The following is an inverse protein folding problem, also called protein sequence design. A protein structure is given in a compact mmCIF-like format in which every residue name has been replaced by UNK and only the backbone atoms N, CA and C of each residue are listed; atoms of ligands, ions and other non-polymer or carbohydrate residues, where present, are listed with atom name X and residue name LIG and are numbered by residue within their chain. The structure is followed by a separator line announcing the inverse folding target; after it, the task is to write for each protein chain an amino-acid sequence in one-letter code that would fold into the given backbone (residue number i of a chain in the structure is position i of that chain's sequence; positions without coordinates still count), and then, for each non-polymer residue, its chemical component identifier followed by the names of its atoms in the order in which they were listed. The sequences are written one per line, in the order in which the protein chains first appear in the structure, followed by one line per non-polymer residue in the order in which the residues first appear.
data_IF_794858982031
#
_entry.id   IF_794858982031
#
_cell.length_a   1.000
_cell.length_b   1.000
_cell.length_c   1.000
_cell.angle_alpha   90.00
_cell.angle_beta   90.00
_cell.angle_gamma   90.00
#
_symmetry.space_group_name_H-M   'P 1'
#
loop_
_entity.id
_entity.type
_entity.pdbx_description
1 polymer ?
#
# COMPACT_ATOMS: atom_id res chain seq x y z
N UNK A 1 -22.09 17.87 5.20
CA UNK A 1 -21.08 17.69 4.82
C UNK A 1 -19.95 16.67 5.39
N UNK A 2 -20.61 15.46 5.73
CA UNK A 2 -18.86 14.91 6.28
C UNK A 2 -17.31 15.36 5.52
N UNK A 3 -16.66 16.00 6.26
CA UNK A 3 -15.29 16.13 5.49
C UNK A 3 -15.02 14.71 5.24
N UNK A 4 -14.63 14.74 3.67
CA UNK A 4 -14.06 13.35 3.32
C UNK A 4 -12.58 13.25 4.02
N UNK A 5 -12.43 12.37 4.73
CA UNK A 5 -10.94 12.06 5.75
C UNK A 5 -9.99 12.01 5.21
N UNK A 6 -9.14 13.11 4.95
CA UNK A 6 -7.95 12.53 4.20
C UNK A 6 -7.16 11.51 4.59
N UNK A 7 -6.53 10.19 4.16
CA UNK A 7 -5.79 9.21 4.51
C UNK A 7 -4.28 9.18 3.98
N UNK A 8 -3.57 8.50 4.72
CA UNK A 8 -2.52 8.55 4.59
C UNK A 8 -1.70 6.92 3.70
N UNK A 9 -1.40 7.17 2.67
CA UNK A 9 -0.78 5.54 2.07
C UNK A 9 0.80 5.27 1.96
N UNK A 10 0.53 4.20 2.46
CA UNK A 10 2.35 3.40 2.38
C UNK A 10 1.77 2.73 1.26
N UNK A 11 2.77 3.56 -0.26
CA UNK A 11 2.77 3.02 -1.58
C UNK A 11 3.95 2.55 -1.39
N UNK A 12 3.79 1.08 -2.31
CA UNK A 12 4.79 -0.08 -2.28
C UNK A 12 6.09 0.50 -3.71
N UNK A 13 6.99 0.66 -3.86
CA UNK A 13 8.10 1.24 -5.14
C UNK A 13 7.51 0.27 -6.05
N UNK A 14 6.85 -1.34 -6.08
CA UNK A 14 6.68 -1.70 -7.24
C UNK A 14 5.55 -0.65 -7.75
N UNK A 15 4.51 0.46 -7.40
CA UNK A 15 3.19 1.00 -8.03
C UNK A 15 3.87 2.22 -8.44
N UNK A 16 5.07 2.73 -7.48
CA UNK A 16 5.86 4.23 -8.63
C UNK A 16 6.64 3.65 -9.14
N UNK A 17 6.88 2.22 -9.37
CA UNK A 17 8.04 2.10 -10.87
C UNK A 17 7.12 1.66 -11.63
N UNK A 18 5.97 1.04 -11.40
CA UNK A 18 5.22 0.89 -12.79
C UNK A 18 4.11 1.70 -13.46
N UNK A 19 3.87 3.01 -12.99
CA UNK A 19 3.22 4.20 -13.31
C UNK A 19 3.90 4.80 -14.49
N UNK A 20 2.96 4.43 -15.52
CA UNK A 20 3.69 4.94 -16.70
C UNK A 20 3.25 6.50 -17.01
N UNK A 21 3.96 7.51 -18.07
CA UNK A 21 3.12 8.48 -18.53
C UNK A 21 2.05 8.73 -19.35
N UNK A 22 2.06 9.93 -19.47
CA UNK A 22 0.59 9.73 -20.35
C UNK A 22 0.33 9.12 -21.19
N UNK A 23 1.36 8.72 -22.66
CA UNK A 23 1.56 7.88 -23.74
C UNK A 23 1.61 6.69 -23.16
N UNK A 24 1.58 6.08 -21.88
CA UNK A 24 1.16 4.59 -21.52
C UNK A 24 0.35 3.54 -22.20
N UNK A 25 0.52 2.50 -22.64
CA UNK A 25 -0.09 1.66 -23.64
C UNK A 25 -0.85 0.30 -22.78
N UNK A 26 0.56 0.24 -21.71
CA UNK A 26 0.18 -1.07 -20.76
C UNK A 26 -1.07 -0.75 -19.87
N UNK A 27 -2.14 -1.75 -19.39
CA UNK A 27 -3.01 -1.07 -18.62
C UNK A 27 -2.40 -1.26 -17.01
N UNK A 28 -1.41 -1.72 -16.77
CA UNK A 28 -1.26 -1.52 -15.18
C UNK A 28 -0.54 -0.25 -15.02
N UNK A 29 0.09 0.20 -16.47
CA UNK A 29 1.05 1.34 -16.08
C UNK A 29 -0.20 2.71 -16.04
N UNK A 30 -1.16 2.36 -16.73
CA UNK A 30 -2.34 3.64 -16.62
C UNK A 30 -2.72 3.20 -15.39
N UNK A 31 -3.54 2.32 -14.57
CA UNK A 31 -4.04 2.46 -13.36
C UNK A 31 -3.09 2.44 -12.56
N UNK A 32 -1.88 2.32 -12.37
CA UNK A 32 -0.79 2.94 -11.24
C UNK A 32 -0.92 3.91 -11.62
N UNK A 33 -0.39 4.90 -12.68
CA UNK A 33 -0.72 6.51 -13.00
C UNK A 33 -1.85 6.90 -12.65
N UNK A 34 -3.29 6.36 -12.92
CA UNK A 34 -4.37 6.73 -12.54
C UNK A 34 -4.72 7.05 -11.16
N UNK A 35 -4.33 5.94 -10.28
CA UNK A 35 -3.96 5.30 -9.23
C UNK A 35 -3.28 6.72 -8.37
N UNK A 36 -2.38 7.15 -8.56
CA UNK A 36 -1.23 8.16 -8.00
C UNK A 36 -2.20 9.82 -8.45
N UNK A 37 -2.73 9.80 -9.35
CA UNK A 37 -3.34 11.03 -9.97
C UNK A 37 -3.90 11.11 -8.77
N UNK A 38 -5.42 10.07 -8.31
CA UNK A 38 -6.49 10.09 -7.51
C UNK A 38 -5.88 10.53 -6.02
N UNK A 39 -4.69 10.29 -5.90
CA UNK A 39 -4.35 10.32 -3.87
C UNK A 39 -4.02 11.83 -3.95
N UNK A 40 -3.25 12.28 -5.28
CA UNK A 40 -2.84 13.66 -5.07
C UNK A 40 -4.07 15.07 -5.46
N UNK A 41 -5.18 14.65 -6.24
CA UNK A 41 -6.55 15.25 -6.61
C UNK A 41 -7.34 15.18 -5.59
N UNK A 42 -7.49 14.04 -4.88
CA UNK A 42 -8.98 13.71 -3.31
C UNK A 42 -8.19 14.29 -2.62
N UNK A 43 -6.95 14.18 -2.81
CA UNK A 43 -5.88 14.84 -1.42
C UNK A 43 -5.60 14.01 -0.36
N UNK A 44 -5.26 12.51 -0.34
CA UNK A 44 -4.50 11.95 -0.10
C UNK A 44 -3.08 12.40 0.68
N UNK A 45 -2.25 11.77 1.82
CA UNK A 45 -1.22 12.24 1.73
C UNK A 45 -0.10 10.48 1.56
N UNK A 46 0.87 10.43 1.76
CA UNK A 46 1.82 9.22 1.29
C UNK A 46 3.01 8.98 2.37
N UNK A 47 3.12 8.61 3.17
CA UNK A 47 4.52 8.02 3.85
C UNK A 47 5.80 7.65 2.60
N UNK A 48 6.45 8.24 3.40
CA UNK A 48 7.71 8.33 2.86
C UNK A 48 8.91 8.39 4.16
N UNK A 49 9.48 7.30 4.30
CA UNK A 49 10.57 6.87 5.59
C UNK A 49 11.99 7.19 4.39
N UNK A 50 12.57 7.02 4.88
CA UNK A 50 14.29 7.01 4.82
C UNK A 50 14.68 6.05 3.71
N UNK A 51 13.91 4.66 4.16
CA UNK A 51 13.89 3.41 3.73
C UNK A 51 13.10 3.20 2.18
N UNK A 52 11.59 3.94 2.43
CA UNK A 52 11.00 3.96 1.68
C UNK A 52 11.54 4.76 0.05
N UNK A 53 11.71 6.24 1.13
CA UNK A 53 12.77 6.95 0.07
C UNK A 53 13.51 6.85 -0.70
N UNK A 54 13.99 6.09 -0.20
CA UNK A 54 15.67 5.37 -1.19
C UNK A 54 15.10 4.45 -2.20
N UNK A 55 14.82 3.11 -1.89
CA UNK A 55 13.76 2.72 -3.10
C UNK A 55 13.13 3.10 -4.47
N UNK A 56 12.48 4.77 -3.91
CA UNK A 56 11.81 5.10 -5.10
C UNK A 56 12.94 6.19 -5.52
N UNK A 57 13.55 6.32 -4.92
CA UNK A 57 14.95 7.57 -5.67
C UNK A 57 15.55 6.28 -6.71
N UNK A 58 15.95 5.37 -6.00
CA UNK A 58 16.47 4.03 -7.26
C UNK A 58 15.51 3.77 -8.47
N UNK A 59 14.38 3.59 -8.60
CA UNK A 59 13.06 2.74 -9.25
C UNK A 59 12.15 3.25 -9.45
N UNK A 60 11.62 4.64 -9.04
CA UNK A 60 10.72 5.27 -9.41
C UNK A 60 10.68 5.59 -10.89
N UNK A 61 9.49 5.54 -11.33
CA UNK A 61 9.32 6.05 -12.82
C UNK A 61 9.38 7.31 -13.16
N UNK A 62 9.83 8.55 -14.48
CA UNK A 62 9.69 9.27 -14.53
C UNK A 62 8.62 10.11 -14.34
N UNK A 63 7.14 9.76 -14.47
CA UNK A 63 6.22 9.79 -13.44
C UNK A 63 6.08 9.90 -12.41
N UNK A 64 6.09 9.08 -11.98
CA UNK A 64 6.16 9.06 -10.14
C UNK A 64 7.40 9.91 -9.58
N UNK A 65 8.51 10.37 -10.13
CA UNK A 65 9.24 11.21 -9.84
C UNK A 65 8.68 12.70 -9.75
N UNK A 66 8.13 13.12 -11.06
CA UNK A 66 7.34 14.50 -11.35
C UNK A 66 5.95 14.39 -9.85
N UNK A 67 5.25 13.16 -9.89
CA UNK A 67 3.91 13.33 -9.11
C UNK A 67 4.92 13.14 -7.69
N UNK A 68 5.92 12.41 -7.03
CA UNK A 68 6.53 13.09 -5.85
C UNK A 68 6.62 14.81 -5.75
N UNK A 69 7.62 15.26 -6.79
CA UNK A 69 7.55 16.50 -6.54
C UNK A 69 6.49 17.04 -6.38
N UNK A 70 5.40 17.09 -7.10
CA UNK A 70 4.25 18.26 -6.59
C UNK A 70 3.32 17.27 -5.08
N UNK A 71 3.57 15.98 -4.96
CA UNK A 71 3.20 15.51 -3.73
C UNK A 71 4.11 16.62 -2.21
N UNK A 72 5.08 16.60 -2.42
CA UNK A 72 5.81 17.53 -1.55
C UNK A 72 5.42 18.97 -1.80
N UNK A 73 5.23 19.45 -2.76
CA UNK A 73 5.17 21.14 -3.03
C UNK A 73 3.68 21.54 -2.00
N UNK A 74 2.57 20.83 -2.57
CA UNK A 74 1.55 20.18 -1.67
C UNK A 74 1.67 19.83 -0.62
N UNK A 75 2.96 19.77 0.45
CA UNK A 75 2.31 18.89 1.95
C UNK A 75 1.67 17.92 1.74
N UNK A 76 1.99 16.70 1.38
CA UNK A 76 1.53 15.41 1.28
C UNK A 76 2.18 14.68 1.43
N UNK A 77 3.31 14.83 1.85
CA UNK A 77 4.33 13.86 2.36
C UNK A 77 4.23 13.66 3.31
N UNK A 78 4.36 12.49 4.42
CA UNK A 78 4.08 12.27 5.53
C UNK A 78 5.45 11.67 5.72
N UNK A 79 6.41 12.26 7.09
CA UNK A 79 7.54 11.10 7.09
C UNK A 79 7.41 10.86 8.82
N UNK A 80 6.49 9.67 8.69
CA UNK A 80 6.88 9.14 10.47
C UNK A 80 7.92 9.28 10.65
N UNK A 81 8.60 8.97 12.26
CA UNK A 81 9.07 8.13 12.80
C UNK A 81 8.65 6.50 13.32
N UNK A 82 9.07 5.54 12.52
CA UNK A 82 8.49 4.41 12.27
C UNK A 82 9.34 3.33 13.24
N UNK A 83 8.96 3.10 14.26
CA UNK A 83 9.42 2.05 15.44
C UNK A 83 9.80 0.94 14.83
N UNK A 84 11.04 0.21 15.16
CA UNK A 84 10.98 -0.88 14.44
C UNK A 84 10.31 -2.00 15.34
N UNK A 85 9.73 -2.74 14.96
CA UNK A 85 8.58 -4.29 14.95
C UNK A 85 9.02 -5.55 15.00
N UNK A 86 10.15 -5.60 16.20
CA UNK A 86 11.28 -6.96 16.03
C UNK A 86 10.57 -8.31 16.17
N UNK A 87 9.60 -8.15 17.05
CA UNK A 87 8.45 -8.75 17.37
C UNK A 87 7.33 -9.22 17.02
N UNK A 88 6.96 -8.57 16.12
CA UNK A 88 5.76 -8.43 15.08
C UNK A 88 6.43 -9.36 13.97
N UNK A 89 7.29 -9.10 13.49
CA UNK A 89 8.22 -9.64 12.78
C UNK A 89 8.82 -11.18 12.97
N UNK A 90 8.91 -11.14 14.04
CA UNK A 90 9.47 -12.83 14.87
C UNK A 90 7.92 -13.66 15.04
N UNK A 91 6.77 -13.00 15.30
CA UNK A 91 5.60 -13.27 15.24
C UNK A 91 5.38 -14.34 13.74
N UNK A 92 5.15 -13.49 12.71
CA UNK A 92 4.99 -13.75 11.65
C UNK A 92 6.15 -14.69 10.86
N UNK A 93 7.16 -14.80 10.90
CA UNK A 93 8.17 -16.02 10.84
C UNK A 93 7.91 -16.97 11.53
N UNK A 94 7.43 -17.15 12.50
CA UNK A 94 7.53 -18.02 12.98
C UNK A 94 6.05 -18.91 13.03
N UNK A 95 5.36 -18.78 11.98
CA UNK A 95 4.19 -19.29 11.29
C UNK A 95 4.73 -20.09 9.97
N UNK A 96 3.80 -21.03 9.97
CA UNK A 96 4.26 -22.08 8.89
C UNK A 96 4.46 -21.84 7.95
N UNK A 97 5.48 -21.07 7.56
CA UNK A 97 5.69 -20.49 5.88
C UNK A 97 7.17 -21.15 5.89
N UNK A 98 7.40 -21.48 4.45
CA UNK A 98 8.61 -21.92 4.06
C UNK A 98 9.84 -20.69 3.80
N UNK A 99 10.53 -20.94 3.97
CA UNK A 99 11.82 -19.81 3.85
C UNK A 99 11.99 -19.26 3.11
N UNK A 100 11.55 -19.26 0.95
CA UNK A 100 11.24 -18.12 0.67
C UNK A 100 9.81 -17.43 1.10
N UNK A 101 9.12 -17.98 1.40
CA UNK A 101 7.74 -16.62 1.56
C UNK A 101 8.37 -15.98 3.05
N UNK A 102 9.29 -16.64 4.13
CA UNK A 102 9.45 -15.62 5.08
C UNK A 102 10.34 -14.61 4.19
N UNK A 103 11.31 -14.77 3.16
CA UNK A 103 12.12 -13.48 2.69
C UNK A 103 11.20 -12.92 2.20
N UNK A 104 10.39 -13.06 1.34
CA UNK A 104 9.41 -12.24 0.89
C UNK A 104 8.55 -11.25 1.93
N UNK A 105 8.22 -11.73 2.76
CA UNK A 105 7.73 -11.12 4.15
C UNK A 105 8.31 -10.39 5.10
N UNK A 106 10.08 -10.62 4.89
CA UNK A 106 10.40 -9.52 5.36
C UNK A 106 11.20 -8.52 4.59
N UNK A 107 11.07 -8.52 3.35
CA UNK A 107 11.85 -7.82 2.35
C UNK A 107 10.57 -6.67 2.37
N UNK A 108 9.57 -6.51 2.28
CA UNK A 108 8.33 -5.98 2.37
C UNK A 108 7.43 -5.29 3.56
N UNK A 109 8.49 -6.08 4.90
CA UNK A 109 7.89 -5.84 6.49
C UNK A 109 8.25 -4.43 6.69
N UNK A 110 9.04 -3.60 6.00
CA UNK A 110 8.88 -2.24 6.18
C UNK A 110 7.86 -1.51 5.92
N UNK A 111 7.29 -2.66 4.79
CA UNK A 111 5.58 -1.34 4.71
C UNK A 111 4.76 -1.89 5.80
N UNK A 112 4.87 -2.62 5.86
CA UNK A 112 3.62 -3.13 7.52
C UNK A 112 4.25 -2.09 8.41
N UNK A 113 5.30 -1.67 8.61
CA UNK A 113 5.42 -0.99 9.77
C UNK A 113 4.76 0.30 9.58
N UNK A 114 5.64 0.65 8.77
CA UNK A 114 5.24 2.34 8.38
C UNK A 114 3.58 2.44 8.24
N UNK A 115 2.83 1.14 7.71
CA UNK A 115 1.52 1.05 7.40
C UNK A 115 0.82 1.40 9.15
N UNK A 116 1.31 0.43 10.14
CA UNK A 116 0.71 0.52 11.55
C UNK A 116 1.42 1.65 12.14
N UNK A 117 1.84 2.60 11.57
CA UNK A 117 2.24 3.71 11.96
C UNK A 117 1.72 4.95 11.78
N UNK A 118 0.80 4.88 10.65
CA UNK A 118 0.11 5.74 10.26
C UNK A 118 -1.60 5.07 9.65
N UNK A 119 -2.11 5.15 8.99
CA UNK A 119 -3.31 4.75 8.74
C UNK A 119 -3.92 3.81 8.21
N UNK A 120 -2.61 2.57 8.33
CA UNK A 120 -2.99 1.54 8.06
C UNK A 120 -3.30 0.60 6.76
N UNK A 121 -3.45 1.87 5.86
CA UNK A 121 -3.31 1.59 4.03
C UNK A 121 -1.97 1.21 3.57
N UNK A 122 -2.11 0.26 2.87
CA UNK A 122 -0.84 0.19 1.70
C UNK A 122 -1.19 0.17 0.50
N UNK A 123 -0.69 0.28 -0.62
CA UNK A 123 -0.31 0.35 -2.04
C UNK A 123 -0.13 -0.79 -2.41
N UNK A 124 0.08 -1.87 -3.36
CA UNK A 124 1.34 -2.75 -3.67
C UNK A 124 0.16 -3.63 -4.61
N UNK A 125 1.11 -3.90 -5.93
CA UNK A 125 0.70 -4.90 -6.48
C UNK A 125 1.34 -6.46 -6.53
N UNK A 126 1.95 -6.74 -5.10
CA UNK A 126 2.62 -7.87 -5.06
C UNK A 126 1.60 -8.87 -3.96
N UNK A 127 0.52 -9.73 -5.13
CA UNK A 127 -0.52 -10.45 -4.66
C UNK A 127 0.37 -11.68 -3.87
N UNK A 128 1.59 -11.87 -3.67
CA UNK A 128 1.88 -13.01 -3.19
C UNK A 128 1.93 -12.30 -1.50
N UNK A 129 2.92 -11.47 -1.50
CA UNK A 129 2.67 -11.32 0.11
C UNK A 129 1.52 -10.66 0.63
N UNK A 130 0.56 -10.23 -0.51
CA UNK A 130 -0.99 -9.80 0.41
C UNK A 130 -0.97 -11.75 0.77
N UNK A 131 -1.11 -12.10 -0.38
CA UNK A 131 -1.77 -13.74 0.52
C UNK A 131 -1.19 -14.19 2.00
N UNK A 132 0.59 -14.22 1.55
CA UNK A 132 1.20 -14.58 2.75
C UNK A 132 0.65 -13.93 4.29
N UNK A 133 0.41 -12.14 3.95
CA UNK A 133 -0.31 -11.65 4.71
C UNK A 133 -2.00 -11.99 5.49
N UNK A 134 -2.96 -12.36 4.64
CA UNK A 134 -4.02 -12.43 4.94
C UNK A 134 -3.80 -14.19 5.85
N UNK A 135 -2.66 -14.99 5.13
CA UNK A 135 -2.76 -16.28 6.13
C UNK A 135 -2.50 -15.70 7.38
N UNK A 136 -1.08 -15.01 7.57
CA UNK A 136 -0.59 -14.60 8.97
C UNK A 136 -1.50 -13.39 9.54
N UNK A 137 -2.24 -12.83 9.40
CA UNK A 137 -3.20 -11.83 9.76
C UNK A 137 -4.40 -12.79 10.73
N UNK A 138 -4.91 -14.03 10.26
CA UNK A 138 -5.48 -15.21 11.08
C UNK A 138 -5.11 -15.24 12.47
N UNK A 139 -3.39 -15.10 13.04
CA UNK A 139 -3.12 -15.78 14.22
C UNK A 139 -2.28 -14.51 14.42
N UNK A 140 -1.83 -13.19 14.08
CA UNK A 140 -1.90 -11.82 14.27
C UNK A 140 -2.52 -10.94 14.19
N UNK A 141 -2.99 -10.13 15.26
CA UNK A 141 -4.31 -9.61 15.27
C UNK A 141 -4.10 -7.97 14.60
N UNK A 142 -2.54 -7.72 15.06
CA UNK A 142 -2.05 -6.39 14.56
C UNK A 142 -2.51 -6.17 12.88
N UNK A 143 -2.12 -7.66 11.94
CA UNK A 143 -2.33 -7.43 10.71
C UNK A 143 -3.69 -7.15 9.85
N UNK A 144 -4.80 -7.54 10.87
CA UNK A 144 -6.26 -7.44 10.16
C UNK A 144 -6.42 -6.24 10.09
N UNK A 145 -5.94 -4.81 10.34
CA UNK A 145 -6.47 -3.67 9.97
C UNK A 145 -5.52 -3.01 8.80
N UNK A 146 -5.22 -3.59 8.55
CA UNK A 146 -4.47 -3.39 7.13
C UNK A 146 -5.23 -3.68 5.96
N UNK A 147 -5.42 -2.24 5.54
CA UNK A 147 -6.17 -2.29 4.35
C UNK A 147 -5.27 -2.32 2.62
N UNK A 148 -4.99 -3.41 2.43
CA UNK A 148 -4.53 -3.76 1.00
C UNK A 148 -4.95 -3.33 -0.33
N UNK A 149 -4.52 -2.56 -0.77
CA UNK A 149 -5.01 -2.18 -2.21
C UNK A 149 -3.85 -2.50 -3.47
N UNK A 150 -4.59 -3.08 -4.30
CA UNK A 150 -3.42 -3.27 -5.79
C UNK A 150 -4.38 -2.51 -6.90
N UNK A 151 -3.79 -1.67 -7.07
CA UNK A 151 -4.48 -0.76 -8.27
C UNK A 151 -4.75 -1.27 -9.86
N UNK A 152 -3.77 -2.53 -10.14
CA UNK A 152 -4.24 -2.95 -11.30
C UNK A 152 -5.04 -4.12 -11.26
N UNK A 153 -6.23 -4.11 -10.07
CA UNK A 153 -6.60 -5.14 -10.28
C UNK A 153 -8.31 -4.93 -9.84
N UNK A 154 -8.60 -3.73 -9.48
CA UNK A 154 -9.68 -3.14 -9.15
C UNK A 154 -9.90 -1.59 -9.21
N UNK A 155 -9.10 -1.02 -10.60
CA UNK A 155 -9.05 0.34 -10.67
C UNK A 155 -10.26 0.88 -10.19
N UNK A 156 -11.42 0.96 -10.90
CA UNK A 156 -12.77 1.77 -10.67
C UNK A 156 -13.36 1.53 -9.37
N UNK A 157 -13.58 0.44 -8.76
CA UNK A 157 -13.71 0.24 -7.74
C UNK A 157 -12.78 0.79 -6.45
N UNK A 158 -11.56 1.11 -7.25
CA UNK A 158 -10.34 1.69 -6.11
C UNK A 158 -10.77 2.95 -6.01
N UNK A 159 -11.06 3.92 -6.98
CA UNK A 159 -11.14 5.25 -7.23
C UNK A 159 -12.24 6.08 -6.68
N UNK A 160 -13.68 4.75 -6.91
CA UNK A 160 -14.99 4.93 -6.16
C UNK A 160 -14.54 5.35 -4.23
N UNK A 161 -13.66 4.20 -3.59
CA UNK A 161 -13.37 4.08 -2.65
C UNK A 161 -12.41 4.91 -2.14
N UNK A 162 -11.39 5.49 -3.29
CA UNK A 162 -10.65 7.12 -2.58
C UNK A 162 -11.70 7.66 -2.51
N UNK A 163 -12.61 8.00 -3.88
CA UNK A 163 -13.44 9.17 -3.58
C UNK A 163 -14.09 9.38 -2.52
N UNK A 164 -14.25 8.36 -2.10
CA UNK A 164 -15.47 8.18 -0.52
C UNK A 164 -14.48 8.23 0.49
N UNK A 165 -13.24 8.76 1.00
CA UNK A 165 -12.02 8.88 1.48
C UNK A 165 -11.83 7.65 2.11
N UNK A 166 -11.60 6.60 1.57
CA UNK A 166 -11.06 5.57 1.23
C UNK A 166 -10.97 4.59 3.10
N UNK A 167 -12.51 4.73 3.53
CA UNK A 167 -12.91 4.63 4.19
C UNK A 167 -12.94 2.61 4.58
N UNK A 168 -12.41 2.39 6.64
CA UNK A 168 -11.57 1.08 6.45
C UNK A 168 -13.29 0.38 6.18
N UNK A 169 -13.80 0.59 6.99
CA UNK A 169 -15.07 -0.63 6.78
C UNK A 169 -15.79 -0.68 5.11
N UNK A 170 -15.25 0.20 3.87
CA UNK A 170 -15.74 -0.76 2.54
C UNK A 170 -14.29 -1.06 2.07
N UNK A 171 -12.76 -0.87 2.83
CA UNK A 171 -11.42 -1.52 1.70
C UNK A 171 -11.57 -2.55 2.34
N UNK A 172 -10.73 -3.30 1.05
CA UNK A 172 -10.21 -4.47 1.17
C UNK A 172 -8.67 -5.10 2.06
N UNK A 173 -9.70 -5.19 3.73
CA UNK A 173 -8.82 -5.65 4.84
C UNK A 173 -8.07 -6.94 4.48
N UNK A 174 -6.89 -6.69 5.57
CA UNK A 174 -6.11 -8.39 5.54
C UNK A 174 -6.82 -9.47 5.96
N UNK A 175 -7.87 -8.72 7.13
CA UNK A 175 -8.78 -9.48 8.31
C UNK A 175 -10.06 -9.86 7.64
N UNK A 176 -10.89 -9.29 6.81
CA UNK A 176 -11.96 -9.77 6.26
C UNK A 176 -11.37 -10.81 4.96
N UNK A 177 -10.86 -12.19 5.45
CA UNK A 177 -10.92 -13.23 4.36
C UNK A 177 -12.62 -13.32 4.44
N UNK A 178 -13.21 -13.07 3.23
CA UNK A 178 -14.19 -14.11 2.26
C UNK A 178 -13.15 -15.24 2.04
N UNK A 179 -13.82 -15.85 3.29
CA UNK A 179 -13.80 -17.39 3.16
C UNK A 179 -14.66 -17.71 1.46
N UNK A 180 -14.08 -17.86 1.15
CA UNK A 180 -14.93 -18.81 -0.42
C UNK A 180 -14.69 -20.49 0.54
N UNK A 181 -15.82 -20.55 1.18
CA UNK A 181 -16.47 -21.48 1.26
C UNK A 181 -17.30 -21.34 -0.26
N UNK A 182 -16.49 -22.32 -0.93
CA UNK A 182 -17.19 -22.59 -2.53
C UNK A 182 -17.44 -24.23 -1.79
N UNK A 183 -18.59 -24.93 -1.20
CA UNK A 183 -18.52 -26.08 -1.89
C UNK A 183 -18.64 -26.90 -3.03
#
# INVERSE_FOLDING_TARGET
MAANKSRIFVVDTCVVRSAGGEDAVFPTSKHCRDFLKNILTICHRVVLTSEIGTEWHKHASGFARKWRVQMESRKKICRPIVASRPELLKKIKDLPFSEAEREALEKDFMLIEAALSTDCCISSMDEIVKQLLVKAASNVGELKQIIWVNPDKSPQELTDWLAEGALPSKGPTLGEGKGDVAC
#
